data_IF_331806284476
#
_entry.id   IF_331806284476
#
_cell.length_a   1.000
_cell.length_b   1.000
_cell.length_c   1.000
_cell.angle_alpha   90.00
_cell.angle_beta   90.00
_cell.angle_gamma   90.00
#
_symmetry.space_group_name_H-M   'P 1'
#
loop_
_entity.id
_entity.type
_entity.pdbx_description
1 polymer ?
#
# COMPACT_ATOMS: atom_id res chain seq x y z
N UNK A 1 10.87 -86.57 34.02
CA UNK A 1 11.14 -85.71 35.46
C UNK A 1 12.33 -87.40 36.02
N UNK A 2 13.82 -86.63 35.04
CA UNK A 2 15.19 -87.11 35.42
C UNK A 2 15.34 -85.82 36.53
N UNK A 3 16.01 -86.44 37.70
CA UNK A 3 16.79 -85.67 38.61
C UNK A 3 18.25 -85.36 37.67
N UNK A 4 18.03 -84.18 37.53
CA UNK A 4 19.31 -83.41 36.77
C UNK A 4 20.12 -83.70 38.38
N UNK A 5 21.16 -83.90 38.02
CA UNK A 5 22.39 -84.09 39.34
C UNK A 5 22.31 -82.78 39.39
N UNK A 6 22.03 -82.20 40.39
CA UNK A 6 22.65 -80.59 41.11
C UNK A 6 24.23 -81.29 40.90
N UNK A 7 24.71 -80.73 40.94
CA UNK A 7 26.33 -81.03 40.88
C UNK A 7 27.02 -80.31 42.24
N UNK A 8 27.35 -81.12 43.06
CA UNK A 8 27.63 -80.05 44.19
C UNK A 8 28.40 -78.93 43.06
N UNK A 9 28.74 -78.15 43.74
CA UNK A 9 30.05 -76.36 43.11
C UNK A 9 30.83 -76.68 44.28
N UNK A 10 31.55 -77.61 43.71
CA UNK A 10 33.38 -77.67 44.50
C UNK A 10 33.85 -76.66 44.12
N UNK A 11 35.08 -76.48 45.12
CA UNK A 11 35.77 -75.45 44.49
C UNK A 11 36.46 -75.21 43.24
N UNK A 12 36.61 -76.61 42.85
CA UNK A 12 37.13 -76.92 41.41
C UNK A 12 36.04 -76.34 40.28
N UNK A 13 35.34 -76.73 40.61
CA UNK A 13 34.20 -76.79 39.65
C UNK A 13 33.73 -75.18 39.06
N UNK A 14 33.88 -74.10 40.33
CA UNK A 14 34.04 -72.67 40.26
C UNK A 14 35.21 -71.91 39.96
N UNK A 15 36.18 -72.83 40.09
CA UNK A 15 37.27 -71.78 39.59
C UNK A 15 37.26 -72.10 37.92
N UNK A 16 36.85 -73.28 37.79
CA UNK A 16 36.87 -73.54 36.46
C UNK A 16 35.64 -72.63 35.73
N UNK A 17 34.91 -72.70 35.85
CA UNK A 17 34.02 -71.59 35.41
C UNK A 17 34.09 -70.05 35.53
N UNK A 18 35.23 -70.07 36.78
CA UNK A 18 35.59 -68.38 36.90
C UNK A 18 36.56 -68.29 35.71
N UNK A 19 37.68 -69.14 35.42
CA UNK A 19 38.65 -68.77 34.95
C UNK A 19 37.81 -68.86 33.31
N UNK A 20 36.94 -69.77 32.44
CA UNK A 20 36.33 -69.27 31.48
C UNK A 20 35.46 -67.32 31.29
N UNK A 21 34.91 -66.99 32.29
CA UNK A 21 34.74 -66.09 32.56
C UNK A 21 35.47 -65.08 32.64
N UNK A 22 36.44 -65.17 32.92
CA UNK A 22 37.61 -64.21 33.35
C UNK A 22 38.81 -64.57 33.32
N UNK A 23 39.29 -64.51 31.72
CA UNK A 23 40.33 -65.11 31.23
C UNK A 23 41.68 -64.17 31.81
N UNK A 24 41.39 -62.82 31.70
CA UNK A 24 42.28 -62.10 32.19
C UNK A 24 42.91 -62.35 33.65
N UNK A 25 41.91 -62.68 34.41
CA UNK A 25 42.15 -62.91 35.69
C UNK A 25 42.11 -64.16 36.31
N UNK A 26 42.69 -64.82 36.08
CA UNK A 26 42.87 -66.81 36.33
C UNK A 26 42.75 -66.65 37.49
N UNK A 27 42.09 -67.65 38.38
CA UNK A 27 42.59 -67.95 39.66
C UNK A 27 42.55 -69.67 39.73
N UNK A 28 43.74 -69.68 41.05
CA UNK A 28 43.73 -71.28 41.40
C UNK A 28 43.62 -71.29 42.61
N UNK A 29 43.36 -72.52 43.53
CA UNK A 29 43.13 -73.06 44.96
C UNK A 29 43.75 -72.66 45.84
N UNK A 30 45.15 -72.05 45.64
CA UNK A 30 45.89 -71.19 46.65
C UNK A 30 45.76 -69.34 46.76
N UNK A 31 45.28 -68.98 45.70
CA UNK A 31 44.96 -67.63 45.54
C UNK A 31 43.62 -67.28 46.32
N UNK A 32 42.81 -68.62 46.77
CA UNK A 32 41.66 -68.31 47.39
C UNK A 32 42.13 -67.60 49.20
N UNK A 33 43.26 -68.21 49.59
CA UNK A 33 44.15 -67.96 51.10
C UNK A 33 44.53 -66.38 50.69
N UNK A 34 44.74 -65.64 49.24
CA UNK A 34 45.35 -64.75 49.68
C UNK A 34 44.52 -63.54 49.37
N UNK A 35 44.11 -62.88 50.55
CA UNK A 35 44.10 -60.65 50.32
C UNK A 35 43.86 -60.49 49.12
N UNK A 36 44.95 -59.86 48.28
CA UNK A 36 45.15 -59.49 47.24
C UNK A 36 44.64 -60.18 46.02
N UNK A 37 44.48 -61.43 45.95
CA UNK A 37 43.92 -62.18 45.18
C UNK A 37 42.49 -61.98 45.34
N UNK A 38 41.78 -62.54 46.24
CA UNK A 38 40.61 -62.62 46.51
C UNK A 38 40.03 -60.99 46.39
N UNK A 39 40.44 -59.76 46.38
CA UNK A 39 40.04 -58.60 46.53
C UNK A 39 39.89 -58.04 45.02
N UNK A 40 41.39 -58.81 44.01
CA UNK A 40 41.65 -58.85 42.35
C UNK A 40 40.43 -59.29 41.82
N UNK A 41 39.95 -59.99 42.23
CA UNK A 41 38.72 -60.94 41.76
C UNK A 41 37.31 -60.67 42.25
N UNK A 42 37.10 -59.68 43.24
CA UNK A 42 35.86 -59.12 43.13
C UNK A 42 35.92 -57.83 42.20
N UNK A 43 36.97 -56.98 41.98
CA UNK A 43 36.96 -55.93 41.23
C UNK A 43 36.63 -56.27 40.16
N UNK A 44 36.70 -57.66 39.51
CA UNK A 44 36.26 -57.84 38.23
C UNK A 44 34.68 -58.19 38.11
N UNK A 45 34.20 -58.50 38.95
CA UNK A 45 32.86 -58.91 39.34
C UNK A 45 32.02 -57.37 39.62
N UNK A 46 32.83 -56.49 40.12
CA UNK A 46 32.17 -55.04 40.39
C UNK A 46 32.40 -54.15 38.73
N UNK A 47 33.20 -54.36 38.37
CA UNK A 47 33.03 -54.01 36.87
C UNK A 47 32.09 -54.09 35.87
N UNK A 48 32.04 -55.67 35.94
CA UNK A 48 30.70 -56.62 35.09
C UNK A 48 29.27 -55.63 35.83
N UNK A 49 29.33 -55.72 36.89
CA UNK A 49 27.92 -55.27 37.68
C UNK A 49 28.03 -53.36 37.26
N UNK A 50 28.61 -53.05 36.99
CA UNK A 50 28.71 -51.75 36.80
C UNK A 50 29.10 -50.75 38.03
N UNK A 51 29.72 -51.62 39.02
CA UNK A 51 30.33 -50.65 40.01
C UNK A 51 31.84 -50.25 40.23
N UNK A 52 31.64 -48.64 40.14
CA UNK A 52 32.43 -48.15 39.91
C UNK A 52 33.75 -48.41 40.98
N UNK A 53 34.85 -48.86 40.38
CA UNK A 53 36.37 -49.74 41.22
C UNK A 53 36.82 -48.05 42.44
N UNK A 54 36.71 -47.01 41.31
CA UNK A 54 37.19 -45.55 41.69
C UNK A 54 36.32 -44.75 43.09
N UNK A 55 35.34 -45.40 42.91
CA UNK A 55 34.44 -45.03 44.35
C UNK A 55 33.99 -46.08 45.14
N UNK A 56 34.80 -47.24 45.05
CA UNK A 56 34.64 -47.91 46.24
C UNK A 56 36.37 -48.21 47.06
N UNK A 57 37.48 -47.59 46.03
CA UNK A 57 38.69 -47.31 46.59
C UNK A 57 38.28 -45.80 47.20
N UNK A 58 37.57 -44.65 47.37
CA UNK A 58 38.17 -43.26 47.51
C UNK A 58 37.72 -43.13 48.92
N UNK A 59 38.03 -42.55 49.39
CA UNK A 59 38.27 -42.48 50.66
C UNK A 59 36.64 -41.12 51.17
N UNK A 60 35.97 -41.43 52.31
CA UNK A 60 35.00 -40.82 52.33
C UNK A 60 34.93 -39.76 52.69
N UNK A 61 34.08 -38.86 52.15
CA UNK A 61 33.61 -37.02 52.13
C UNK A 61 34.52 -36.74 53.26
N UNK A 62 34.82 -35.63 52.56
CA UNK A 62 35.62 -34.94 53.65
C UNK A 62 35.06 -34.07 55.24
N UNK A 63 33.86 -34.37 54.93
CA UNK A 63 32.84 -33.51 55.56
C UNK A 63 32.72 -34.94 56.80
N UNK A 64 33.23 -35.94 56.14
CA UNK A 64 32.87 -37.18 57.38
C UNK A 64 33.75 -37.82 58.20
N UNK A 65 34.90 -37.30 57.68
CA UNK A 65 36.58 -37.40 58.12
C UNK A 65 36.77 -36.99 59.42
N UNK A 66 37.02 -38.22 60.12
CA UNK A 66 37.59 -37.28 61.31
C UNK A 66 38.98 -37.80 61.67
N UNK A 67 39.66 -37.46 63.28
CA UNK A 67 40.95 -37.30 63.01
C UNK A 67 41.14 -38.40 63.44
N UNK A 68 40.66 -39.47 63.56
CA UNK A 68 41.01 -41.25 63.63
C UNK A 68 41.08 -41.80 62.19
N UNK A 69 40.07 -41.21 61.34
CA UNK A 69 40.14 -41.86 59.61
C UNK A 69 41.49 -41.81 59.07
N UNK A 70 42.50 -40.90 59.45
CA UNK A 70 44.08 -41.34 59.23
C UNK A 70 44.50 -42.39 59.34
N UNK A 71 44.37 -43.12 60.49
CA UNK A 71 45.02 -44.58 61.08
C UNK A 71 44.39 -45.41 60.11
N UNK A 72 43.37 -45.19 59.31
CA UNK A 72 42.60 -46.34 58.96
C UNK A 72 42.80 -46.54 57.54
N UNK A 73 43.59 -45.51 56.94
CA UNK A 73 43.40 -44.55 55.65
C UNK A 73 43.92 -46.32 54.37
N UNK A 74 44.51 -47.08 55.12
CA UNK A 74 45.18 -48.64 54.21
C UNK A 74 43.74 -49.61 54.32
N UNK A 75 42.90 -49.74 55.52
CA UNK A 75 41.70 -50.22 55.48
C UNK A 75 40.48 -49.74 55.10
N UNK A 76 40.48 -49.46 54.41
CA UNK A 76 39.29 -48.27 53.77
C UNK A 76 38.70 -48.78 52.11
N UNK A 77 39.97 -49.86 51.43
CA UNK A 77 39.61 -50.39 50.36
C UNK A 77 38.59 -51.33 50.90
N UNK A 78 39.24 -52.15 51.92
CA UNK A 78 38.34 -53.41 52.47
C UNK A 78 37.42 -53.43 53.04
N UNK A 79 37.15 -52.17 54.13
CA UNK A 79 35.82 -51.48 54.35
C UNK A 79 34.54 -51.26 53.58
N UNK A 80 34.87 -50.67 52.34
CA UNK A 80 33.88 -50.35 51.25
C UNK A 80 34.39 -51.22 50.55
N UNK A 81 34.48 -52.10 50.08
CA UNK A 81 34.20 -53.36 49.00
C UNK A 81 33.20 -54.33 50.21
N UNK A 82 33.57 -54.37 51.86
CA UNK A 82 32.61 -54.88 52.38
C UNK A 82 31.36 -54.44 52.77
N UNK A 83 31.23 -53.06 52.83
CA UNK A 83 30.17 -52.11 52.63
C UNK A 83 29.40 -52.99 51.22
N UNK A 84 29.89 -52.44 49.99
CA UNK A 84 29.14 -52.88 48.48
C UNK A 84 28.69 -54.40 48.77
N UNK A 85 29.71 -55.39 49.04
CA UNK A 85 29.02 -56.72 49.00
C UNK A 85 27.72 -56.76 50.09
N UNK A 86 28.04 -56.45 51.04
CA UNK A 86 26.88 -56.49 52.54
C UNK A 86 25.25 -55.60 51.94
N UNK A 87 25.52 -54.62 51.41
CA UNK A 87 24.72 -54.29 50.38
C UNK A 87 23.86 -55.04 49.45
N UNK A 88 24.80 -55.09 48.66
CA UNK A 88 24.33 -56.94 47.03
C UNK A 88 23.90 -57.38 47.62
N UNK A 89 24.07 -58.06 49.10
CA UNK A 89 23.57 -59.16 49.39
C UNK A 89 22.10 -59.03 50.68
N UNK A 90 22.28 -57.90 50.66
CA UNK A 90 20.63 -57.11 51.33
C UNK A 90 19.43 -57.47 50.46
N UNK A 91 19.91 -57.05 49.44
CA UNK A 91 18.74 -57.08 48.40
C UNK A 91 18.40 -58.42 48.45
N UNK A 92 18.95 -60.14 48.53
CA UNK A 92 18.59 -61.08 48.70
C UNK A 92 18.38 -61.75 49.87
N UNK A 93 17.40 -61.17 50.42
CA UNK A 93 16.51 -62.20 51.89
C UNK A 93 16.58 -63.52 52.17
N UNK A 94 16.97 -64.33 51.27
CA UNK A 94 17.46 -65.40 51.33
C UNK A 94 18.51 -66.20 51.45
N UNK A 95 19.72 -65.03 51.52
CA UNK A 95 21.27 -65.80 52.23
C UNK A 95 21.34 -64.76 53.26
N UNK A 96 21.13 -65.10 54.54
CA UNK A 96 21.60 -64.47 55.21
C UNK A 96 23.20 -64.99 55.78
N UNK A 97 24.05 -64.22 55.03
CA UNK A 97 25.39 -63.85 55.57
C UNK A 97 25.79 -62.64 55.49
N UNK A 98 26.01 -62.48 56.65
CA UNK A 98 27.13 -61.12 57.01
C UNK A 98 28.59 -61.51 56.60
N UNK A 99 29.04 -60.31 55.79
CA UNK A 99 30.63 -60.37 55.30
C UNK A 99 31.40 -59.40 56.63
N UNK A 100 31.81 -59.90 56.74
CA UNK A 100 32.97 -58.96 57.71
C UNK A 100 34.53 -58.60 57.19
N UNK A 101 35.35 -57.97 57.66
CA UNK A 101 36.41 -57.46 57.32
C UNK A 101 37.21 -58.27 56.92
N UNK A 102 37.41 -59.08 58.28
CA UNK A 102 38.24 -60.13 58.86
C UNK A 102 38.39 -61.45 57.60
N UNK A 103 37.30 -61.33 56.69
CA UNK A 103 37.28 -62.13 55.41
C UNK A 103 38.07 -61.93 54.43
N UNK A 104 38.13 -61.05 54.54
CA UNK A 104 39.39 -60.46 53.13
C UNK A 104 40.77 -59.91 53.79
N UNK A 105 40.89 -59.84 55.18
CA UNK A 105 42.23 -59.69 55.60
C UNK A 105 42.74 -61.24 56.06
N UNK A 106 42.11 -62.07 56.50
CA UNK A 106 42.51 -63.41 56.62
C UNK A 106 41.44 -64.40 55.62
N UNK A 107 41.89 -64.32 54.41
CA UNK A 107 40.60 -65.20 53.81
C UNK A 107 41.04 -66.38 53.87
N UNK A 108 39.96 -67.52 53.94
CA UNK A 108 40.22 -68.85 53.59
C UNK A 108 39.28 -69.49 52.62
N UNK A 109 40.36 -70.42 52.10
CA UNK A 109 39.89 -71.27 50.96
C UNK A 109 37.72 -71.30 51.16
N UNK A 110 37.61 -71.52 51.77
CA UNK A 110 36.11 -71.68 52.17
C UNK A 110 35.28 -70.44 52.06
N UNK A 111 35.62 -69.37 53.17
CA UNK A 111 34.46 -67.93 52.91
C UNK A 111 35.24 -67.39 51.67
N UNK A 112 36.25 -67.37 50.89
CA UNK A 112 36.30 -66.82 49.67
C UNK A 112 35.70 -67.60 48.26
N UNK A 113 36.09 -68.78 48.55
CA UNK A 113 34.82 -69.45 47.43
C UNK A 113 33.28 -68.98 47.79
N UNK A 114 32.83 -68.93 48.83
CA UNK A 114 31.37 -68.59 49.10
C UNK A 114 30.49 -67.42 48.95
N UNK A 115 32.03 -66.06 49.57
CA UNK A 115 31.82 -64.95 48.60
C UNK A 115 31.65 -64.98 47.17
N UNK A 116 33.10 -65.46 46.71
CA UNK A 116 32.79 -65.10 45.24
C UNK A 116 31.97 -65.82 44.76
N UNK A 117 31.77 -67.27 44.53
CA UNK A 117 30.32 -67.87 44.14
C UNK A 117 29.29 -67.05 44.07
N UNK A 118 28.86 -66.27 45.17
CA UNK A 118 27.79 -65.56 45.42
C UNK A 118 27.66 -64.32 44.64
N UNK A 119 28.61 -63.44 44.83
CA UNK A 119 28.32 -62.40 44.08
C UNK A 119 28.87 -62.78 42.58
N UNK A 120 29.43 -64.10 41.67
CA UNK A 120 29.59 -64.37 40.58
C UNK A 120 28.38 -64.91 39.79
N UNK A 121 27.38 -65.79 41.03
CA UNK A 121 26.26 -65.88 40.10
C UNK A 121 25.00 -65.00 40.58
N UNK A 122 25.68 -63.75 40.95
CA UNK A 122 24.54 -62.76 40.79
C UNK A 122 24.61 -61.89 39.75
N UNK A 123 25.86 -61.94 39.51
CA UNK A 123 26.75 -61.24 38.11
C UNK A 123 25.94 -61.85 36.62
N UNK A 124 26.22 -63.33 37.06
CA UNK A 124 25.53 -64.23 35.46
C UNK A 124 23.90 -63.86 35.62
N UNK A 125 23.60 -63.66 37.16
CA UNK A 125 21.76 -63.75 36.86
C UNK A 125 21.60 -62.43 36.23
N UNK A 126 22.01 -61.29 36.61
CA UNK A 126 22.18 -59.94 36.18
C UNK A 126 22.23 -60.09 34.67
N UNK A 127 23.54 -60.60 33.97
CA UNK A 127 23.66 -60.45 32.32
C UNK A 127 22.41 -61.41 31.85
N UNK A 128 21.97 -62.24 32.10
CA UNK A 128 20.86 -62.78 31.92
C UNK A 128 19.99 -61.53 31.94
N UNK A 129 19.34 -61.14 32.89
CA UNK A 129 17.95 -60.78 32.87
C UNK A 129 18.41 -59.60 32.03
N UNK A 130 19.49 -58.18 31.88
CA UNK A 130 19.64 -57.65 31.27
C UNK A 130 19.80 -57.77 29.41
N UNK A 131 20.14 -59.13 29.09
CA UNK A 131 19.98 -59.36 27.36
C UNK A 131 17.89 -59.45 27.32
N UNK A 132 17.29 -60.42 28.51
CA UNK A 132 16.09 -60.39 28.37
C UNK A 132 15.59 -58.73 27.88
N UNK A 133 15.66 -58.11 28.60
CA UNK A 133 15.42 -56.58 29.14
C UNK A 133 15.58 -55.70 27.74
N UNK A 134 17.13 -56.07 27.13
CA UNK A 134 18.03 -55.24 26.38
C UNK A 134 16.47 -55.03 24.98
N UNK A 135 16.32 -55.72 24.39
CA UNK A 135 15.29 -55.64 23.05
C UNK A 135 13.76 -54.41 23.51
N UNK A 136 13.76 -54.63 25.03
CA UNK A 136 12.60 -53.76 25.11
C UNK A 136 12.94 -52.20 25.26
N UNK A 137 14.25 -52.00 26.16
CA UNK A 137 15.10 -50.91 25.68
C UNK A 137 15.39 -50.45 24.56
N UNK A 138 15.24 -51.26 23.65
CA UNK A 138 15.28 -50.28 22.11
C UNK A 138 14.37 -50.33 21.33
N UNK A 139 13.94 -50.50 21.90
CA UNK A 139 12.30 -50.06 21.03
C UNK A 139 12.07 -48.91 22.02
N UNK A 140 12.04 -48.80 23.30
CA UNK A 140 11.86 -47.67 24.28
C UNK A 140 12.24 -46.29 23.38
N UNK A 141 13.93 -46.67 23.12
CA UNK A 141 14.50 -45.46 22.25
C UNK A 141 14.04 -45.13 21.20
N UNK A 142 13.72 -45.99 20.13
CA UNK A 142 13.43 -46.07 19.39
C UNK A 142 11.84 -44.86 19.09
N UNK A 143 10.90 -45.65 20.62
CA UNK A 143 9.25 -44.48 20.66
C UNK A 143 9.86 -43.02 21.01
N UNK A 144 11.18 -42.76 21.20
CA UNK A 144 11.54 -41.65 21.95
C UNK A 144 11.41 -40.57 21.09
N UNK A 145 12.71 -41.11 19.77
CA UNK A 145 12.84 -40.84 18.61
C UNK A 145 11.46 -40.05 17.81
N UNK A 146 10.76 -41.26 18.03
CA UNK A 146 9.52 -41.14 17.05
C UNK A 146 8.70 -39.98 17.67
N UNK A 147 8.42 -40.12 19.10
CA UNK A 147 7.59 -38.96 19.48
C UNK A 147 8.03 -37.15 19.43
N UNK A 148 9.77 -37.38 19.76
CA UNK A 148 10.10 -36.24 19.20
C UNK A 148 9.91 -35.54 18.23
N UNK A 149 10.26 -36.39 16.80
CA UNK A 149 9.39 -35.97 15.52
C UNK A 149 8.22 -35.79 15.21
N UNK A 150 7.26 -35.86 16.26
CA UNK A 150 6.21 -36.16 16.09
C UNK A 150 5.55 -34.65 16.92
N UNK A 151 6.43 -34.66 18.23
CA UNK A 151 6.44 -32.93 18.63
C UNK A 151 7.19 -31.93 17.48
N UNK A 152 8.09 -31.97 17.03
CA UNK A 152 8.80 -31.38 15.93
C UNK A 152 7.56 -30.63 14.87
N UNK A 153 6.80 -31.88 14.08
CA UNK A 153 5.95 -31.61 13.70
C UNK A 153 4.79 -30.69 13.76
N UNK A 154 4.57 -31.02 15.20
CA UNK A 154 3.42 -30.13 15.70
C UNK A 154 3.79 -28.87 15.94
N UNK A 155 4.80 -28.61 16.71
CA UNK A 155 5.57 -27.34 16.87
C UNK A 155 5.36 -26.57 15.04
N UNK A 156 6.01 -26.81 14.23
CA UNK A 156 5.84 -26.57 13.09
C UNK A 156 4.15 -26.45 12.30
N UNK A 157 3.38 -27.32 12.73
CA UNK A 157 1.75 -26.90 12.67
C UNK A 157 1.53 -25.90 12.81
N UNK A 158 1.79 -25.62 14.48
CA UNK A 158 1.44 -24.55 15.06
C UNK A 158 1.68 -23.06 14.59
N UNK A 159 3.20 -23.06 14.37
CA UNK A 159 4.11 -22.09 13.81
C UNK A 159 3.01 -21.02 12.58
N UNK A 160 2.91 -22.19 11.29
CA UNK A 160 2.35 -22.32 10.29
C UNK A 160 0.31 -21.71 10.52
N UNK A 161 -0.05 -22.27 11.19
CA UNK A 161 -1.46 -21.87 12.00
C UNK A 161 -1.28 -20.39 12.39
N UNK A 162 -0.39 -19.82 13.64
CA UNK A 162 -0.35 -18.41 14.07
C UNK A 162 0.10 -17.55 13.04
N UNK A 163 0.72 -18.05 11.83
CA UNK A 163 1.13 -16.84 10.45
C UNK A 163 0.07 -17.01 9.83
N UNK A 164 -1.02 -18.10 9.78
CA UNK A 164 -1.97 -17.39 8.89
C UNK A 164 -3.30 -16.82 10.08
N UNK A 165 -3.21 -16.87 11.06
CA UNK A 165 -4.02 -15.89 11.77
C UNK A 165 -3.61 -14.38 11.68
N UNK A 166 -2.36 -14.21 12.06
CA UNK A 166 -1.74 -12.88 11.84
C UNK A 166 -2.16 -12.18 9.92
N UNK A 167 -1.78 -13.51 8.88
CA UNK A 167 -2.21 -12.50 7.89
C UNK A 167 -3.51 -12.32 7.86
N UNK A 168 -4.71 -13.51 8.56
CA UNK A 168 -5.70 -12.72 8.83
C UNK A 168 -6.54 -11.86 9.37
N UNK A 169 -5.91 -11.57 10.24
CA UNK A 169 -5.54 -9.85 10.98
C UNK A 169 -5.43 -8.53 10.16
N UNK A 170 -4.33 -8.99 9.40
CA UNK A 170 -3.87 -8.09 8.27
C UNK A 170 -4.57 -8.12 7.16
N UNK A 171 -5.43 -9.04 6.82
CA UNK A 171 -6.39 -8.42 5.87
C UNK A 171 -7.60 -8.18 6.36
N UNK A 172 -8.06 -7.89 7.80
CA UNK A 172 -9.51 -7.78 8.18
C UNK A 172 -9.09 -6.27 7.84
N UNK A 173 -7.78 -5.94 8.65
CA UNK A 173 -7.30 -4.53 8.84
C UNK A 173 -7.30 -3.64 7.64
N UNK A 174 -6.84 -4.29 6.40
CA UNK A 174 -6.68 -4.08 5.00
C UNK A 174 -8.55 -3.74 4.43
N UNK A 175 -9.50 -4.50 4.86
CA UNK A 175 -10.41 -4.37 4.27
C UNK A 175 -11.38 -3.80 5.25
N UNK A 176 -10.71 -2.98 6.11
CA UNK A 176 -11.97 -2.33 7.39
C UNK A 176 -11.01 -0.83 6.70
N UNK A 177 -9.71 -0.30 6.00
CA UNK A 177 -9.32 0.32 5.45
C UNK A 177 -10.30 0.79 3.97
N UNK A 178 -10.42 0.10 3.57
CA UNK A 178 -11.17 -0.30 2.06
C UNK A 178 -12.51 -0.05 2.05
N UNK A 179 -13.17 -0.35 3.36
CA UNK A 179 -14.56 -0.52 3.42
C UNK A 179 -14.44 1.07 4.01
N UNK A 180 -13.73 1.87 4.19
CA UNK A 180 -13.37 3.42 5.06
C UNK A 180 -13.50 4.25 3.62
N UNK A 181 -12.28 3.99 2.92
CA UNK A 181 -11.70 4.85 1.95
C UNK A 181 -13.27 4.45 0.92
N UNK A 182 -14.16 3.61 0.48
CA UNK A 182 -15.39 3.06 -0.39
C UNK A 182 -16.34 4.56 0.34
N UNK A 183 -16.38 4.61 1.49
CA UNK A 183 -17.74 5.55 2.50
C UNK A 183 -17.39 6.78 2.16
N UNK A 184 -15.93 7.53 2.25
CA UNK A 184 -15.42 8.62 1.66
C UNK A 184 -15.66 9.03 0.43
N UNK A 185 -15.31 7.72 -0.57
CA UNK A 185 -15.56 8.64 -1.85
C UNK A 185 -17.33 8.25 -2.29
N UNK A 186 -18.18 7.27 -1.43
CA UNK A 186 -19.45 7.45 -2.17
C UNK A 186 -20.10 8.92 -1.50
N UNK A 187 -19.58 9.08 -0.44
CA UNK A 187 -19.66 10.71 0.28
C UNK A 187 -19.62 11.51 -0.74
N UNK A 188 -18.54 11.94 -1.10
CA UNK A 188 -17.55 12.76 -2.15
C UNK A 188 -18.11 12.87 -3.76
N UNK A 189 -19.06 11.50 -4.06
CA UNK A 189 -19.81 11.24 -5.20
C UNK A 189 -20.95 11.69 -5.29
N UNK A 190 -21.65 11.58 -4.07
CA UNK A 190 -22.15 12.25 -3.42
C UNK A 190 -22.71 13.80 -3.20
N UNK A 191 -21.64 14.55 -2.89
CA UNK A 191 -21.53 15.97 -2.73
C UNK A 191 -21.36 16.20 -4.01
N UNK A 192 -20.80 16.11 -5.47
CA UNK A 192 -20.10 15.73 -6.57
C UNK A 192 -22.12 16.06 -7.11
N UNK A 193 -22.44 14.92 -7.10
CA UNK A 193 -24.00 14.90 -7.67
C UNK A 193 -24.79 15.76 -7.10
N UNK A 194 -24.51 16.23 -5.90
CA UNK A 194 -26.00 17.34 -5.54
C UNK A 194 -25.09 18.80 -5.76
N UNK A 195 -24.02 18.74 -6.29
CA UNK A 195 -23.42 20.35 -7.04
C UNK A 195 -24.06 20.48 -8.55
N UNK A 196 -23.63 18.84 -8.99
CA UNK A 196 -23.89 18.71 -10.26
C UNK A 196 -25.59 19.57 -10.32
N UNK A 197 -26.33 19.15 -9.51
CA UNK A 197 -28.22 19.24 -9.55
C UNK A 197 -28.40 20.71 -9.34
N UNK A 198 -27.33 21.42 -8.68
CA UNK A 198 -27.55 22.76 -8.06
C UNK A 198 -27.03 23.48 -9.48
N UNK A 199 -25.98 23.57 -9.96
CA UNK A 199 -25.63 23.59 -11.68
C UNK A 199 -26.26 23.83 -12.94
N UNK A 200 -26.98 22.52 -12.89
CA UNK A 200 -28.41 22.17 -13.48
C UNK A 200 -29.22 23.03 -13.71
N UNK A 201 -29.72 22.99 -12.26
CA UNK A 201 -31.43 23.98 -11.89
C UNK A 201 -30.46 25.35 -12.16
N UNK A 202 -29.59 26.05 -12.02
CA UNK A 202 -28.73 27.27 -12.67
C UNK A 202 -28.86 27.72 -14.19
N UNK A 203 -28.18 26.20 -14.44
CA UNK A 203 -28.69 26.37 -16.15
C UNK A 203 -29.47 26.24 -16.59
N UNK A 204 -30.96 25.29 -16.53
CA UNK A 204 -31.96 25.59 -16.61
C UNK A 204 -33.04 26.91 -16.58
N UNK A 205 -32.58 28.22 -15.66
CA UNK A 205 -33.03 28.98 -14.97
C UNK A 205 -32.35 30.14 -16.12
N UNK A 206 -31.05 29.91 -16.34
CA UNK A 206 -30.58 30.67 -17.32
C UNK A 206 -31.48 30.31 -18.73
N UNK A 207 -31.66 29.33 -19.31
CA UNK A 207 -32.16 29.11 -20.57
C UNK A 207 -33.76 29.71 -20.12
N UNK A 208 -34.24 28.88 -19.45
CA UNK A 208 -35.42 29.97 -18.93
C UNK A 208 -35.52 31.38 -19.50
N UNK A 209 -34.61 32.20 -19.26
CA UNK A 209 -34.48 33.73 -19.13
C UNK A 209 -33.84 33.92 -20.33
N UNK A 210 -33.00 33.33 -21.12
CA UNK A 210 -32.50 33.35 -22.54
C UNK A 210 -33.88 33.50 -23.11
N UNK A 211 -34.70 32.42 -23.25
CA UNK A 211 -35.49 32.03 -24.18
C UNK A 211 -36.86 33.44 -23.90
N UNK A 212 -36.97 33.89 -22.36
CA UNK A 212 -37.89 35.23 -22.51
C UNK A 212 -37.21 36.14 -23.15
N UNK A 213 -35.55 36.28 -23.12
CA UNK A 213 -34.70 37.56 -23.61
C UNK A 213 -35.51 37.46 -25.39
N UNK A 214 -35.43 36.01 -25.80
CA UNK A 214 -35.33 36.12 -27.36
C UNK A 214 -37.02 36.48 -27.71
N UNK A 215 -37.81 35.94 -26.88
CA UNK A 215 -39.28 36.41 -27.01
C UNK A 215 -39.75 38.24 -26.98
N UNK A 216 -38.72 38.66 -26.24
CA UNK A 216 -38.77 40.17 -25.98
C UNK A 216 -38.28 41.01 -27.37
N UNK A 217 -37.03 40.42 -27.46
CA UNK A 217 -36.41 40.90 -28.31
C UNK A 217 -37.19 40.67 -30.00
N UNK A 218 -37.93 39.45 -29.98
CA UNK A 218 -38.70 38.88 -31.07
C UNK A 218 -39.67 39.98 -31.39
N UNK A 219 -40.38 40.10 -30.24
CA UNK A 219 -41.40 41.52 -29.98
C UNK A 219 -40.97 42.93 -30.41
N UNK A 220 -39.83 43.21 -29.56
CA UNK A 220 -39.47 44.74 -30.22
C UNK A 220 -39.16 44.84 -31.95
N UNK A 221 -38.72 43.73 -32.48
CA UNK A 221 -38.39 43.37 -33.53
C UNK A 221 -39.84 43.40 -34.48
N UNK A 222 -40.70 42.94 -34.06
CA UNK A 222 -41.54 43.25 -35.15
C UNK A 222 -42.47 44.92 -35.12
N UNK A 223 -42.20 45.13 -33.20
CA UNK A 223 -43.00 46.90 -33.03
C UNK A 223 -41.82 47.24 -33.98
N UNK A 224 -40.39 47.83 -34.07
CA UNK A 224 -40.24 48.38 -35.27
C UNK A 224 -40.31 48.09 -36.66
N UNK A 225 -40.53 46.93 -36.91
CA UNK A 225 -41.13 46.89 -38.14
C UNK A 225 -42.49 47.45 -38.85
N UNK A 226 -43.41 47.34 -37.60
CA UNK A 226 -44.42 48.03 -37.66
C UNK A 226 -44.33 48.86 -37.67
N UNK A 227 -43.67 50.23 -36.99
CA UNK A 227 -42.76 51.89 -36.88
C UNK A 227 -42.36 51.89 -38.07
N UNK A 228 -41.68 51.37 -38.80
CA UNK A 228 -41.30 51.16 -40.32
C UNK A 228 -42.11 51.33 -41.37
N UNK A 229 -43.18 50.27 -41.39
CA UNK A 229 -43.99 50.67 -42.10
C UNK A 229 -44.95 51.78 -42.18
N UNK A 230 -45.80 52.33 -40.96
CA UNK A 230 -45.62 53.23 -40.50
C UNK A 230 -45.37 54.39 -40.68
N UNK A 231 -43.62 54.79 -40.81
CA UNK A 231 -42.95 55.72 -41.40
C UNK A 231 -43.10 55.97 -42.87
N UNK A 232 -42.91 54.52 -43.48
CA UNK A 232 -43.06 54.86 -44.89
C UNK A 232 -44.42 54.99 -45.45
N UNK A 233 -45.37 54.72 -44.75
CA UNK A 233 -47.07 55.15 -44.77
C UNK A 233 -47.14 56.40 -44.83
N UNK A 234 -46.77 56.71 -43.90
CA UNK A 234 -46.59 58.82 -43.95
C UNK A 234 -45.78 59.02 -44.79
N UNK A 235 -44.62 58.79 -44.82
CA UNK A 235 -44.05 59.43 -46.28
C UNK A 235 -44.66 59.06 -47.38
N UNK A 236 -45.01 57.87 -47.92
CA UNK A 236 -46.25 57.85 -49.31
C UNK A 236 -47.28 58.71 -49.38
N UNK A 237 -47.67 59.36 -48.19
CA UNK A 237 -48.83 60.29 -47.69
C UNK A 237 -48.83 61.71 -48.24
N UNK A 238 -47.34 62.01 -47.87
CA UNK A 238 -46.62 63.20 -48.19
C UNK A 238 -46.45 63.99 -49.33
N UNK A 239 -45.79 62.11 -50.22
CA UNK A 239 -46.04 62.58 -51.67
C UNK A 239 -46.70 62.85 -52.32
N UNK A 240 -48.29 61.93 -51.74
CA UNK A 240 -49.54 62.46 -52.37
C UNK A 240 -50.09 63.72 -52.33
N UNK A 241 -49.96 64.36 -51.23
CA UNK A 241 -50.13 65.57 -50.91
C UNK A 241 -49.45 66.49 -51.38
N UNK A 242 -47.62 66.49 -51.95
CA UNK A 242 -47.04 67.04 -52.30
C UNK A 242 -47.74 67.33 -53.86
N UNK A 243 -47.90 66.34 -54.23
CA UNK A 243 -48.58 66.23 -56.16
C UNK A 243 -50.06 66.73 -55.90
N UNK A 244 -50.68 66.78 -54.64
CA UNK A 244 -51.80 67.39 -55.01
C UNK A 244 -51.60 69.06 -55.07
N UNK A 245 -50.63 69.60 -54.04
CA UNK A 245 -50.36 70.88 -53.79
C UNK A 245 -49.74 71.12 -55.23
N UNK A 246 -48.47 70.46 -55.79
CA UNK A 246 -48.41 70.64 -56.92
C UNK A 246 -50.01 70.69 -58.28
N UNK A 247 -50.41 70.02 -58.03
CA UNK A 247 -51.65 69.94 -59.24
C UNK A 247 -52.23 71.52 -59.35
N UNK A 248 -52.61 71.82 -57.58
CA UNK A 248 -53.17 73.07 -57.64
C UNK A 248 -52.58 74.31 -57.51
N UNK A 249 -51.00 73.80 -57.77
CA UNK A 249 -50.47 75.11 -58.41
C UNK A 249 -50.20 75.28 -59.25
N UNK A 250 -50.10 74.00 -60.02
CA UNK A 250 -49.86 73.93 -61.74
C UNK A 250 -51.70 74.93 -62.58
N UNK A 251 -52.42 74.32 -62.17
CA UNK A 251 -53.74 74.98 -62.16
C UNK A 251 -54.27 76.35 -61.98
N UNK A 252 -53.72 77.38 -60.67
CA UNK A 252 -53.15 78.19 -60.63
C UNK A 252 -52.52 78.81 -61.56
N UNK A 253 -51.58 78.26 -61.94
CA UNK A 253 -50.52 79.32 -62.72
C UNK A 253 -51.47 78.92 -64.25
N UNK A 254 -51.93 78.36 -64.73
CA UNK A 254 -53.14 77.94 -65.64
C UNK A 254 -54.02 79.45 -66.11
N UNK A 255 -54.49 79.14 -64.66
CA UNK A 255 -55.60 80.51 -64.32
C UNK A 255 -55.08 81.52 -64.46
N UNK A 256 -53.91 82.00 -64.25
CA UNK A 256 -53.15 83.57 -63.83
C UNK A 256 -52.86 83.70 -65.43
N UNK A 257 -52.50 82.48 -66.07
CA UNK A 257 -52.14 82.57 -67.68
C UNK A 257 -53.35 82.92 -68.45
N UNK A 258 -54.68 82.48 -68.51
CA UNK A 258 -55.53 82.56 -69.22
C UNK A 258 -56.35 84.34 -68.93
N UNK A 259 -56.04 84.82 -67.44
CA UNK A 259 -56.27 86.18 -67.31
C UNK A 259 -55.20 87.10 -67.58
N UNK A 260 -54.14 86.73 -67.78
CA UNK A 260 -53.07 87.36 -68.86
C UNK A 260 -53.58 87.46 -69.91
N UNK A 261 -53.94 86.62 -70.65
CA UNK A 261 -54.63 85.96 -72.19
C UNK A 261 -55.01 87.12 -72.72
N UNK A 262 -56.44 87.31 -71.27
CA UNK A 262 -57.67 88.20 -71.69
C UNK A 262 -57.78 89.48 -70.97
N UNK A 263 -56.07 89.92 -70.30
CA UNK A 263 -56.17 91.23 -70.51
C UNK A 263 -55.06 91.75 -71.08
N UNK A 264 -54.42 90.93 -71.93
CA UNK A 264 -54.16 91.45 -73.35
C UNK A 264 -54.69 91.38 -74.17
N UNK A 265 -56.05 90.39 -74.45
CA UNK A 265 -57.44 90.95 -75.32
C UNK A 265 -57.98 92.14 -75.53
N UNK A 266 -57.87 92.59 -73.69
CA UNK A 266 -58.35 94.22 -73.38
C UNK A 266 -57.56 94.73 -73.94
N UNK A 267 -56.45 94.96 -73.72
CA UNK A 267 -55.22 95.98 -74.19
C UNK A 267 -55.42 96.22 -75.52
N UNK A 268 -55.89 95.08 -76.31
CA UNK A 268 -55.53 95.03 -77.89
C UNK A 268 -57.77 95.90 -78.46
N UNK A 269 -58.04 95.59 -77.30
CA UNK A 269 -59.23 95.69 -77.72
C UNK A 269 -59.30 97.98 -77.14
N UNK A 270 -58.48 97.86 -76.43
CA UNK A 270 -58.47 99.57 -76.05
C UNK A 270 -57.49 100.34 -76.82
N UNK A 271 -56.34 99.42 -77.07
CA UNK A 271 -55.77 100.16 -78.50
C UNK A 271 -56.68 100.03 -79.68
N UNK A 272 -57.32 99.66 -79.91
CA UNK A 272 -58.30 99.99 -80.87
C UNK A 272 -59.16 101.27 -81.07
N UNK A 273 -59.94 101.25 -79.10
CA UNK A 273 -60.67 102.26 -78.78
C UNK A 273 -60.30 103.43 -78.56
N UNK A 274 -58.80 103.92 -78.73
CA UNK A 274 -58.08 104.55 -78.37
C UNK A 274 -57.93 105.36 -79.69
N UNK A 275 -57.49 104.38 -80.77
CA UNK A 275 -57.33 104.93 -82.15
C UNK A 275 -58.79 105.38 -82.85
N UNK A 276 -60.07 105.02 -82.29
CA UNK A 276 -61.82 105.72 -82.78
C UNK A 276 -61.59 107.07 -81.88
N UNK A 277 -60.79 107.23 -80.66
CA UNK A 277 -60.48 108.89 -80.21
C UNK A 277 -60.27 109.58 -80.41
N UNK A 278 -58.77 109.12 -81.37
CA UNK A 278 -58.17 110.34 -81.68
C UNK A 278 -58.02 111.05 -83.07
N UNK A 279 -59.50 110.52 -83.83
CA UNK A 279 -60.25 111.21 -84.36
C UNK A 279 -61.53 112.34 -84.54
N UNK A 280 -61.93 112.46 -82.75
CA UNK A 280 -62.99 113.34 -82.15
C UNK A 280 -62.50 114.35 -81.64
N UNK A 281 -61.15 114.39 -80.99
CA UNK A 281 -61.00 115.63 -80.36
C UNK A 281 -60.23 117.01 -81.05
N UNK A 282 -60.49 117.57 -81.84
CA UNK A 282 -59.99 118.69 -82.16
C UNK A 282 -61.13 119.73 -81.44
N UNK A 283 -60.22 120.90 -81.20
CA UNK A 283 -60.66 122.25 -80.78
C UNK A 283 -61.73 122.32 -79.43
N UNK A 284 -60.80 122.76 -77.82
CA UNK A 284 -60.63 124.32 -77.67
C UNK A 284 -59.77 124.54 -76.21
N UNK A 285 -58.80 125.36 -76.00
CA UNK A 285 -58.51 125.60 -74.41
C UNK A 285 -58.64 125.91 -73.38
N UNK A 286 -58.09 126.17 -72.26
CA UNK A 286 -57.86 126.89 -70.82
C UNK A 286 -58.16 126.64 -69.57
N UNK A 287 -57.05 126.75 -69.06
CA UNK A 287 -56.93 126.58 -67.59
C UNK A 287 -55.63 125.15 -67.49
N UNK A 288 -54.26 125.58 -68.06
CA UNK A 288 -53.40 126.86 -67.42
C UNK A 288 -53.43 127.14 -66.02
N UNK A 289 -52.60 126.93 -64.92
CA UNK A 289 -52.07 128.01 -64.21
C UNK A 289 -52.85 128.22 -63.18
N UNK A 290 -53.18 126.59 -61.99
CA UNK A 290 -53.33 127.54 -61.04
C UNK A 290 -52.34 126.11 -60.07
N UNK A 291 -51.36 126.29 -59.56
CA UNK A 291 -50.75 126.48 -58.25
C UNK A 291 -50.64 124.94 -57.37
N UNK A 292 -50.13 124.17 -57.92
CA UNK A 292 -48.76 123.62 -57.78
C UNK A 292 -48.22 124.70 -56.98
N UNK A 293 -48.18 124.88 -55.71
CA UNK A 293 -48.00 125.53 -54.27
C UNK A 293 -48.23 126.10 -53.27
N UNK A 294 -49.12 125.21 -53.08
CA UNK A 294 -49.08 125.03 -51.30
C UNK A 294 -48.00 123.71 -51.91
N UNK A 295 -46.32 124.28 -51.56
CA UNK A 295 -45.72 125.02 -50.97
C UNK A 295 -46.15 124.72 -49.34
N UNK A 296 -45.98 124.02 -48.98
CA UNK A 296 -44.70 124.42 -47.89
C UNK A 296 -44.60 122.83 -47.64
N UNK A 297 -43.56 122.11 -48.18
CA UNK A 297 -41.82 122.81 -47.20
C UNK A 297 -41.83 122.54 -46.00
N UNK A 298 -40.74 122.33 -45.12
CA UNK A 298 -40.30 121.97 -44.20
C UNK A 298 -40.89 121.30 -43.46
N UNK A 299 -40.36 120.44 -42.65
CA UNK A 299 -38.69 119.95 -43.02
C UNK A 299 -38.51 118.04 -42.30
N UNK A 300 -38.06 117.03 -43.19
CA UNK A 300 -36.33 117.75 -42.70
C UNK A 300 -35.74 117.67 -41.40
N UNK A 301 -35.02 116.56 -41.30
CA UNK A 301 -34.07 116.63 -40.35
C UNK A 301 -34.74 117.01 -38.60
N UNK A 302 -34.94 116.40 -38.01
CA UNK A 302 -33.60 115.63 -37.23
C UNK A 302 -33.55 114.68 -36.45
N UNK A 303 -33.11 113.13 -36.45
CA UNK A 303 -31.63 112.98 -36.51
C UNK A 303 -31.44 111.75 -36.38
N UNK A 304 -30.25 111.32 -37.24
CA UNK A 304 -29.26 110.43 -37.00
C UNK A 304 -29.27 109.53 -35.35
N UNK A 305 -28.56 108.70 -35.63
CA UNK A 305 -27.59 107.49 -36.17
C UNK A 305 -28.01 106.19 -35.78
N UNK A 306 -27.39 105.57 -36.52
CA UNK A 306 -25.94 104.93 -37.29
C UNK A 306 -25.60 104.06 -36.01
N UNK A 307 -25.46 102.95 -36.91
CA UNK A 307 -23.92 101.93 -36.16
C UNK A 307 -23.62 101.15 -34.56
N UNK A 308 -23.47 100.13 -34.94
CA UNK A 308 -23.04 98.98 -35.18
C UNK A 308 -22.53 97.87 -33.69
N UNK A 309 -23.12 96.87 -33.85
CA UNK A 309 -21.85 95.53 -33.43
C UNK A 309 -22.73 95.21 -32.24
N UNK A 310 -22.63 93.84 -31.85
CA UNK A 310 -22.00 93.04 -31.10
C UNK A 310 -22.81 92.68 -29.60
N UNK A 311 -23.20 91.33 -30.01
CA UNK A 311 -22.90 90.28 -28.55
C UNK A 311 -23.83 90.21 -27.43
N UNK A 312 -24.51 89.39 -27.30
CA UNK A 312 -24.86 88.96 -25.60
C UNK A 312 -26.48 89.27 -25.61
N UNK A 313 -27.14 88.31 -25.23
CA UNK A 313 -27.75 87.27 -24.45
C UNK A 313 -28.16 88.65 -23.12
N UNK A 314 -29.68 88.45 -22.99
CA UNK A 314 -30.39 88.50 -21.81
C UNK A 314 -31.96 88.42 -21.73
N UNK A 315 -32.06 86.99 -21.43
CA UNK A 315 -33.47 86.78 -20.55
C UNK A 315 -33.40 85.43 -19.74
N UNK A 316 -32.12 85.28 -18.50
CA UNK A 316 -32.64 84.21 -17.20
C UNK A 316 -31.35 84.31 -16.72
N UNK A 317 -31.58 85.54 -15.52
CA UNK A 317 -31.18 85.76 -14.52
C UNK A 317 -31.83 84.82 -12.97
N UNK A 318 -31.71 83.18 -13.56
CA UNK A 318 -32.08 82.46 -12.11
C UNK A 318 -31.54 81.36 -12.10
N UNK A 319 -31.03 80.44 -13.22
CA UNK A 319 -31.07 79.57 -13.67
C UNK A 319 -29.36 78.71 -13.51
N UNK A 320 -28.80 79.81 -13.22
CA UNK A 320 -27.40 79.69 -13.59
C UNK A 320 -26.59 79.25 -12.10
N UNK A 321 -27.11 79.77 -11.19
CA UNK A 321 -26.40 79.25 -9.78
C UNK A 321 -27.25 77.95 -9.37
N UNK A 322 -28.00 77.51 -9.73
CA UNK A 322 -28.79 76.52 -8.62
C UNK A 322 -28.08 75.36 -9.66
N UNK A 323 -27.77 75.46 -11.17
CA UNK A 323 -27.24 74.65 -12.34
C UNK A 323 -25.83 74.09 -11.86
N UNK A 324 -24.92 75.50 -11.47
CA UNK A 324 -23.35 75.32 -10.70
C UNK A 324 -23.71 74.65 -9.25
N UNK A 325 -24.44 75.27 -8.37
CA UNK A 325 -24.25 74.60 -7.28
C UNK A 325 -24.82 72.80 -7.25
N UNK A 326 -25.72 72.16 -8.29
CA UNK A 326 -26.16 71.27 -8.49
C UNK A 326 -25.10 70.27 -9.26
N UNK A 327 -23.91 71.18 -10.12
CA UNK A 327 -22.97 70.42 -10.61
C UNK A 327 -22.26 70.35 -10.06
N UNK A 328 -21.45 71.38 -8.57
CA UNK A 328 -20.39 71.15 -7.78
C UNK A 328 -21.01 70.35 -6.72
N UNK A 329 -22.06 69.91 -6.63
CA UNK A 329 -22.99 68.32 -5.28
C UNK A 329 -22.49 67.69 -6.23
N UNK A 330 -22.88 67.54 -7.59
CA UNK A 330 -22.66 66.08 -8.15
C UNK A 330 -21.49 65.73 -8.71
N UNK A 331 -19.84 66.83 -8.49
CA UNK A 331 -18.98 66.51 -8.84
C UNK A 331 -18.25 66.41 -7.66
N UNK A 332 -19.03 66.73 -6.11
CA UNK A 332 -18.47 65.83 -4.85
C UNK A 332 -19.28 64.75 -4.83
N UNK A 333 -20.39 64.25 -5.27
CA UNK A 333 -20.43 63.24 -5.30
C UNK A 333 -19.64 62.13 -5.97
N UNK A 334 -19.13 62.56 -7.19
CA UNK A 334 -18.32 61.45 -8.48
C UNK A 334 -17.08 61.37 -7.74
N UNK A 335 -16.71 62.66 -6.68
CA UNK A 335 -15.77 62.38 -6.28
C UNK A 335 -15.26 61.42 -5.12
N UNK A 336 -16.56 61.36 -4.05
CA UNK A 336 -16.73 60.50 -2.93
C UNK A 336 -16.93 58.97 -3.47
N UNK A 337 -17.47 58.70 -4.75
CA UNK A 337 -17.70 57.88 -5.18
C UNK A 337 -15.82 57.07 -5.88
N UNK A 338 -15.54 58.00 -6.67
CA UNK A 338 -13.88 57.42 -7.18
C UNK A 338 -13.34 57.85 -5.66
N UNK A 339 -13.24 58.30 -4.84
CA UNK A 339 -12.49 57.63 -3.18
C UNK A 339 -13.20 56.20 -2.93
N UNK A 340 -14.26 56.20 -3.03
CA UNK A 340 -14.77 54.69 -2.60
C UNK A 340 -14.19 53.49 -3.20
N UNK A 341 -14.20 53.71 -4.73
CA UNK A 341 -13.91 52.80 -5.44
C UNK A 341 -12.12 52.60 -5.34
N UNK A 342 -11.33 54.19 -5.25
CA UNK A 342 -10.11 53.50 -5.13
C UNK A 342 -9.79 52.76 -3.88
N UNK A 343 -10.37 53.16 -2.77
CA UNK A 343 -10.37 52.38 -1.86
C UNK A 343 -10.72 50.86 -1.80
N UNK A 344 -11.71 50.64 -2.30
CA UNK A 344 -12.44 49.19 -2.86
C UNK A 344 -11.21 48.33 -3.76
N UNK A 345 -10.18 48.94 -4.94
CA UNK A 345 -9.62 48.96 -5.66
C UNK A 345 -8.19 48.63 -4.79
N UNK A 346 -7.76 49.24 -3.36
CA UNK A 346 -6.39 48.76 -3.12
C UNK A 346 -7.03 47.69 -2.02
N UNK A 347 -8.37 47.60 -1.25
CA UNK A 347 -8.37 46.33 -1.02
C UNK A 347 -8.49 44.93 -1.46
N UNK A 348 -8.76 45.01 -2.91
CA UNK A 348 -9.27 44.06 -3.52
C UNK A 348 -7.40 43.88 -3.77
N UNK A 349 -6.89 44.69 -3.91
CA UNK A 349 -5.14 44.35 -4.71
C UNK A 349 -4.44 43.64 -3.39
N UNK A 350 -4.88 44.19 -2.18
CA UNK A 350 -4.41 43.70 -0.56
C UNK A 350 -4.87 42.04 -0.33
N UNK A 351 -5.72 41.87 -1.23
CA UNK A 351 -6.75 40.69 -0.70
C UNK A 351 -6.04 39.86 -2.26
N UNK A 352 -5.86 40.23 -3.36
CA UNK A 352 -5.17 39.12 -4.08
C UNK A 352 -3.90 39.03 -3.90
N UNK A 353 -3.05 40.11 -3.33
CA UNK A 353 -1.83 39.79 -2.81
C UNK A 353 -1.32 38.50 -1.61
N UNK A 354 -2.35 38.64 -0.83
CA UNK A 354 -2.79 37.78 0.46
C UNK A 354 -2.90 36.11 -0.13
N UNK A 355 -3.96 36.12 -0.71
CA UNK A 355 -4.41 35.11 -1.51
C UNK A 355 -3.09 34.41 -2.58
N UNK A 356 -2.58 35.03 -3.42
CA UNK A 356 -1.21 34.71 -4.13
C UNK A 356 -0.26 34.25 -2.70
N UNK A 357 -0.02 34.84 -2.13
CA UNK A 357 1.20 34.56 -0.90
C UNK A 357 0.37 33.17 -0.35
N UNK A 358 -0.35 32.81 0.20
CA UNK A 358 -1.21 31.54 0.69
C UNK A 358 -1.01 30.53 -0.39
N UNK A 359 -1.33 30.71 -1.72
CA UNK A 359 -1.50 29.97 -2.64
C UNK A 359 0.18 29.43 -2.96
N UNK A 360 0.95 30.41 -2.68
CA UNK A 360 2.64 30.13 -3.15
C UNK A 360 3.27 28.93 -2.01
N UNK A 361 2.78 29.42 -0.40
CA UNK A 361 2.85 28.48 0.87
C UNK A 361 2.73 27.09 0.55
N UNK A 362 0.85 26.79 -0.05
CA UNK A 362 0.22 25.50 -0.45
C UNK A 362 1.10 24.64 -1.14
N UNK A 363 1.39 25.64 -1.97
CA UNK A 363 2.20 24.82 -3.22
C UNK A 363 3.81 24.65 -2.87
N UNK A 364 4.72 25.18 -2.18
CA UNK A 364 5.58 24.79 -1.44
C UNK A 364 5.46 23.68 -0.86
N UNK A 365 4.29 23.34 0.04
CA UNK A 365 4.33 22.70 0.99
C UNK A 365 3.79 21.85 0.37
N UNK A 366 2.82 21.45 -0.41
CA UNK A 366 2.72 20.57 -1.23
C UNK A 366 3.75 19.40 -2.06
N UNK A 367 4.79 20.75 -2.56
CA UNK A 367 5.80 19.81 -3.20
C UNK A 367 6.66 19.30 -2.58
N UNK A 368 6.73 19.79 -1.12
CA UNK A 368 7.66 19.12 -0.26
C UNK A 368 7.19 17.93 0.23
N UNK A 369 5.95 17.33 0.24
CA UNK A 369 5.54 16.49 0.46
C UNK A 369 5.28 15.48 -0.41
N UNK A 370 5.27 16.26 -1.74
CA UNK A 370 5.58 15.50 -3.11
C UNK A 370 7.13 14.51 -3.09
N UNK A 371 8.29 15.53 -3.03
CA UNK A 371 9.42 15.12 -2.88
C UNK A 371 9.69 14.00 -1.34
N UNK A 372 9.09 14.13 -0.67
CA UNK A 372 9.56 13.14 0.57
C UNK A 372 8.92 11.99 0.22
N UNK A 373 7.35 11.75 -0.48
CA UNK A 373 6.79 10.29 -1.22
C UNK A 373 7.50 10.05 -1.97
N UNK A 374 8.38 10.73 -2.85
CA UNK A 374 8.84 10.29 -3.98
C UNK A 374 10.47 9.96 -3.31
N UNK A 375 11.16 10.59 -2.54
CA UNK A 375 12.26 9.65 -1.39
C UNK A 375 11.68 8.52 -1.14
N UNK A 376 10.73 8.25 -0.16
CA UNK A 376 10.28 7.02 0.07
C UNK A 376 9.84 5.94 -0.46
N UNK A 377 9.44 6.25 -2.06
CA UNK A 377 9.14 4.87 -3.31
C UNK A 377 10.27 4.66 -3.43
N UNK A 378 11.40 5.70 -3.82
CA UNK A 378 12.95 5.31 -4.20
C UNK A 378 13.52 4.56 -3.18
N UNK A 379 13.43 4.55 -1.99
CA UNK A 379 14.23 3.81 -0.82
C UNK A 379 13.27 2.61 -0.89
N UNK A 380 12.16 2.26 -0.92
CA UNK A 380 11.39 1.11 -1.22
C UNK A 380 12.04 -0.06 -2.93
N UNK A 381 12.05 1.23 -3.94
CA UNK A 381 12.29 0.09 -5.00
C UNK A 381 13.60 0.49 -4.67
N UNK A 382 14.66 0.58 -3.92
CA UNK A 382 15.93 0.22 -3.86
C UNK A 382 16.16 -0.67 -3.39
N UNK A 383 15.42 -1.14 -2.27
CA UNK A 383 15.08 -2.51 -1.32
C UNK A 383 14.51 -3.39 -2.13
N UNK A 384 13.82 -3.54 -2.98
CA UNK A 384 12.78 -4.23 -3.72
C UNK A 384 14.20 -5.14 -4.92
N UNK A 385 14.69 -4.22 -5.45
CA UNK A 385 15.77 -4.50 -6.19
C UNK A 385 17.13 -5.22 -5.33
N UNK A 386 17.47 -5.10 -4.28
CA UNK A 386 18.29 -5.80 -3.46
C UNK A 386 17.86 -7.23 -3.38
N UNK A 387 16.37 -6.90 -2.69
CA UNK A 387 15.87 -8.56 -2.75
C UNK A 387 16.24 -9.19 -4.00
N UNK A 388 15.40 -8.61 -5.00
CA UNK A 388 15.72 -10.15 -6.17
C UNK A 388 16.94 -9.77 -6.59
N UNK A 389 18.02 -9.09 -6.13
CA UNK A 389 19.48 -9.74 -6.97
C UNK A 389 19.51 -10.93 -5.58
N UNK A 390 19.39 -10.79 -4.52
CA UNK A 390 19.52 -11.44 -3.26
C UNK A 390 18.88 -13.23 -3.50
N UNK A 391 17.63 -13.02 -4.09
CA UNK A 391 16.92 -14.51 -4.66
C UNK A 391 17.00 -14.70 -6.20
N UNK A 392 17.56 -14.18 -6.93
CA UNK A 392 18.40 -14.24 -8.25
C UNK A 392 19.88 -15.37 -7.64
N UNK A 393 20.61 -14.81 -6.50
CA UNK A 393 22.00 -15.84 -6.37
C UNK A 393 21.50 -16.75 -5.54
N UNK A 394 20.69 -16.62 -4.74
CA UNK A 394 19.85 -17.74 -4.03
C UNK A 394 19.61 -18.90 -5.08
N UNK A 395 18.63 -18.86 -6.14
CA UNK A 395 18.03 -19.51 -7.21
C UNK A 395 19.08 -20.42 -7.91
N UNK A 396 20.49 -19.24 -8.27
CA UNK A 396 21.55 -19.84 -9.00
C UNK A 396 22.66 -20.82 -8.07
N UNK A 397 22.65 -20.60 -6.66
CA UNK A 397 23.11 -21.42 -6.24
C UNK A 397 21.87 -22.95 -5.48
N UNK A 398 20.95 -22.47 -6.26
CA UNK A 398 20.10 -23.63 -5.90
C UNK A 398 19.73 -24.51 -6.98
N UNK A 399 20.27 -24.06 -8.17
CA UNK A 399 20.24 -24.55 -9.75
C UNK A 399 21.63 -25.54 -9.83
N UNK A 400 22.81 -24.74 -9.32
CA UNK A 400 23.92 -25.58 -8.93
C UNK A 400 23.85 -26.67 -8.28
N UNK A 401 23.27 -26.92 -6.96
CA UNK A 401 23.32 -27.62 -5.92
C UNK A 401 22.31 -29.22 -6.61
N UNK A 402 21.29 -28.22 -7.36
CA UNK A 402 20.38 -29.35 -8.33
C UNK A 402 21.54 -30.04 -9.18
N UNK A 403 22.34 -29.57 -9.76
CA UNK A 403 23.35 -30.34 -10.92
C UNK A 403 24.03 -31.19 -9.90
N UNK A 404 24.63 -30.76 -9.10
CA UNK A 404 25.40 -31.61 -8.43
C UNK A 404 24.89 -33.16 -7.53
N UNK A 405 23.73 -32.58 -7.59
CA UNK A 405 22.82 -34.09 -6.56
C UNK A 405 22.61 -34.82 -7.77
N UNK A 406 22.40 -34.46 -8.79
CA UNK A 406 21.68 -35.25 -10.34
C UNK A 406 23.03 -36.07 -10.57
N UNK A 407 24.18 -35.57 -10.70
CA UNK A 407 25.59 -36.11 -10.72
C UNK A 407 25.81 -37.05 -9.93
N UNK A 408 25.76 -36.92 -8.29
CA UNK A 408 25.93 -37.62 -7.56
C UNK A 408 24.37 -39.16 -7.71
N UNK A 409 23.49 -38.60 -8.35
CA UNK A 409 22.23 -39.97 -8.54
C UNK A 409 23.46 -40.46 -9.38
N UNK A 410 23.37 -39.90 -10.61
CA UNK A 410 24.05 -40.66 -12.06
C UNK A 410 25.30 -41.59 -11.78
N UNK A 411 26.14 -40.94 -10.33
CA UNK A 411 27.31 -42.31 -10.48
C UNK A 411 26.85 -43.26 -9.45
N UNK A 412 25.88 -42.80 -8.28
CA UNK A 412 25.67 -43.92 -7.88
C UNK A 412 24.82 -45.33 -8.19
N UNK A 413 24.01 -44.60 -9.30
CA UNK A 413 23.05 -45.31 -10.17
C UNK A 413 24.24 -46.31 -11.30
N UNK A 414 25.24 -45.82 -11.88
CA UNK A 414 26.29 -45.82 -12.32
C UNK A 414 27.00 -47.45 -11.57
N UNK A 415 27.59 -46.97 -10.59
CA UNK A 415 28.43 -48.23 -9.23
C UNK A 415 27.19 -49.07 -9.15
N UNK A 416 26.05 -48.84 -8.83
CA UNK A 416 24.95 -49.90 -8.44
C UNK A 416 24.95 -51.14 -10.11
N UNK A 417 24.94 -50.74 -10.73
CA UNK A 417 24.81 -51.41 -11.80
C UNK A 417 26.42 -51.87 -12.27
N UNK A 418 27.54 -51.69 -12.09
CA UNK A 418 28.53 -52.46 -11.99
C UNK A 418 28.48 -53.27 -10.81
N UNK A 419 28.21 -52.78 -9.49
CA UNK A 419 28.10 -53.92 -8.69
C UNK A 419 27.27 -55.18 -8.74
N UNK A 420 26.30 -54.87 -9.70
CA UNK A 420 25.09 -55.37 -9.89
C UNK A 420 25.60 -56.51 -10.86
N UNK A 421 26.20 -56.10 -11.91
CA UNK A 421 26.72 -57.20 -12.73
C UNK A 421 28.09 -57.79 -12.55
N UNK A 422 28.92 -57.54 -11.73
CA UNK A 422 29.70 -58.28 -10.76
C UNK A 422 29.16 -59.44 -10.14
N UNK A 423 28.03 -58.74 -9.25
CA UNK A 423 27.26 -60.49 -8.65
C UNK A 423 26.99 -61.31 -9.46
N UNK A 424 26.41 -60.83 -10.44
CA UNK A 424 25.67 -62.04 -11.55
C UNK A 424 26.71 -62.32 -12.02
N UNK A 425 27.98 -61.83 -12.37
CA UNK A 425 29.25 -62.81 -13.22
C UNK A 425 29.37 -63.96 -12.01
N UNK A 426 29.86 -63.57 -10.46
CA UNK A 426 30.17 -64.42 -9.79
C UNK A 426 29.38 -65.40 -9.34
N UNK A 427 27.75 -65.28 -9.28
CA UNK A 427 26.70 -66.12 -9.32
C UNK A 427 26.83 -66.94 -10.16
N UNK A 428 26.99 -66.49 -11.71
CA UNK A 428 26.94 -67.25 -12.90
C UNK A 428 28.59 -68.60 -12.99
N UNK A 429 29.49 -68.19 -12.85
CA UNK A 429 30.49 -68.51 -12.04
C UNK A 429 30.34 -69.72 -11.32
N UNK A 430 29.70 -69.40 -10.16
CA UNK A 430 29.72 -70.56 -9.26
C UNK A 430 28.78 -71.09 -9.28
N UNK A 431 27.39 -71.24 -10.16
CA UNK A 431 26.55 -72.03 -11.00
C UNK A 431 27.35 -72.89 -11.66
N UNK A 432 28.35 -72.37 -13.08
CA UNK A 432 28.89 -73.57 -13.56
C UNK A 432 29.87 -74.30 -12.85
N UNK A 433 30.39 -73.70 -12.17
CA UNK A 433 31.24 -74.50 -11.22
C UNK A 433 30.16 -75.76 -10.18
N UNK A 434 29.89 -75.63 -9.96
CA UNK A 434 28.43 -75.95 -9.24
C UNK A 434 27.91 -77.38 -10.12
N UNK A 435 27.49 -77.22 -11.38
CA UNK A 435 26.98 -77.78 -12.66
C UNK A 435 28.55 -78.98 -12.94
N UNK A 436 29.74 -78.21 -12.86
CA UNK A 436 30.36 -79.05 -13.39
C UNK A 436 30.75 -80.29 -12.17
N UNK A 437 30.94 -80.10 -11.20
CA UNK A 437 30.74 -80.54 -9.75
C UNK A 437 29.74 -81.98 -9.62
N UNK A 438 28.54 -81.73 -10.05
CA UNK A 438 27.54 -82.64 -10.06
C UNK A 438 27.58 -83.31 -11.65
N UNK A 439 28.30 -83.36 -12.66
CA UNK A 439 28.27 -83.94 -13.34
C UNK A 439 29.62 -84.51 -13.56
N UNK A 440 30.63 -84.55 -12.67
CA UNK A 440 31.50 -85.25 -12.39
C UNK A 440 31.06 -86.23 -11.52
N UNK A 441 30.25 -85.62 -10.65
CA UNK A 441 29.87 -86.50 -9.47
C UNK A 441 28.89 -88.13 -10.17
N UNK A 442 28.24 -87.19 -11.13
CA UNK A 442 27.38 -88.32 -11.90
C UNK A 442 28.11 -89.34 -13.10
N UNK A 443 29.07 -89.09 -13.52
CA UNK A 443 30.43 -89.75 -14.23
C UNK A 443 30.75 -90.93 -13.23
N UNK A 444 31.40 -90.47 -12.01
CA UNK A 444 31.68 -91.28 -11.15
C UNK A 444 30.87 -91.97 -10.54
N UNK A 445 29.57 -91.98 -10.76
CA UNK A 445 28.80 -92.79 -10.21
C UNK A 445 28.02 -93.81 -11.40
N UNK A 446 28.24 -94.06 -12.83
CA UNK A 446 28.30 -94.83 -14.12
C UNK A 446 29.80 -95.90 -14.08
N UNK A 447 30.58 -95.35 -13.64
CA UNK A 447 32.04 -96.80 -13.13
C UNK A 447 31.72 -97.01 -11.94
#
# INVERSE_FOLDING_TARGET
MEKEKIQAFTVENFIGNWNGDFPNYPLTTPDLKKPHAVMGALFQVFDRLGIDRDAVLMAPPEESRNENTIYYWDLLPVINMTRVINHLVSVMPQVDATISITHFLQPTVTTSHSILLLLFNLMVFNEERLRDIAPYEEELFSKTEQVKLLEDRKNRLLEMLNEQAEEKGKRVERLEQIDHDVKQLEEELKQENDAFDEEKQELEAILKENRQTEINLEQKKSHRDALIAEIEKKQALRVYDADDIKAQAEQAAQNVQDAEEKLNSLRATLMQKENSLKNLQTIKPNFDTANNLLHEIMKVTESLRDYENGDLDSDSKEGELDVLNTEVNELEAQLAEIKVAREEASKKRQESHAKRQQERTLAQSNLRESEEKDRKSNERCKKAMQRVLEIKDLTTKYEQKKVEGVEELTEIKENFMIDLKSTEEALLKKALESKEKIEDKLRNRKT
#
